data_IF_326373949335
#
_entry.id   IF_326373949335
#
_cell.length_a   1.000
_cell.length_b   1.000
_cell.length_c   1.000
_cell.angle_alpha   90.00
_cell.angle_beta   90.00
_cell.angle_gamma   90.00
#
_symmetry.space_group_name_H-M   'P 1'
#
loop_
_entity.id
_entity.type
_entity.pdbx_description
1 polymer ?
#
# COMPACT_ATOMS: atom_id res chain seq x y z
N UNK A 1 13.45 -24.68 16.31
CA UNK A 1 12.42 -23.14 16.24
C UNK A 1 11.24 -23.56 16.21
N UNK A 2 10.59 -23.03 17.09
CA UNK A 2 8.93 -22.98 17.10
C UNK A 2 8.18 -21.93 17.34
N UNK A 3 6.99 -21.78 17.70
CA UNK A 3 6.28 -20.26 17.65
C UNK A 3 6.67 -19.39 18.49
N UNK A 4 7.06 -20.40 19.98
CA UNK A 4 7.65 -18.79 20.73
C UNK A 4 8.98 -18.43 20.26
N UNK A 5 10.14 -19.01 19.25
CA UNK A 5 11.40 -18.66 18.64
C UNK A 5 10.88 -17.43 18.22
N UNK A 6 9.93 -17.34 17.43
CA UNK A 6 9.48 -16.49 16.28
C UNK A 6 9.09 -15.02 17.02
N UNK A 7 8.37 -15.33 18.21
CA UNK A 7 7.63 -14.53 18.91
C UNK A 7 8.66 -13.43 20.13
N UNK A 8 9.39 -14.15 20.04
CA UNK A 8 10.72 -13.86 20.89
C UNK A 8 11.58 -13.03 20.03
N UNK A 9 11.82 -13.00 19.18
CA UNK A 9 12.65 -12.65 18.09
C UNK A 9 12.17 -11.44 17.66
N UNK A 10 10.37 -11.27 17.23
CA UNK A 10 9.89 -10.04 16.68
C UNK A 10 9.77 -9.43 18.24
N UNK A 11 9.85 -9.56 19.18
CA UNK A 11 9.67 -8.65 20.75
C UNK A 11 10.73 -8.18 20.55
N UNK A 12 12.18 -8.48 19.94
CA UNK A 12 13.27 -7.98 20.22
C UNK A 12 13.88 -6.79 18.64
N UNK A 13 13.39 -7.21 17.75
CA UNK A 13 13.44 -6.95 16.56
C UNK A 13 12.61 -5.45 16.24
N UNK A 14 11.08 -5.84 16.99
CA UNK A 14 10.32 -4.20 16.18
C UNK A 14 10.89 -3.42 17.09
N UNK A 15 10.76 -2.96 18.16
CA UNK A 15 11.42 -1.92 19.69
C UNK A 15 12.62 -1.17 19.34
N UNK A 16 13.30 -2.00 17.73
CA UNK A 16 14.62 -1.36 17.03
C UNK A 16 14.30 -1.36 15.58
N UNK A 17 13.27 -1.75 14.85
CA UNK A 17 13.17 -1.20 13.44
C UNK A 17 12.41 0.14 13.86
N UNK A 18 11.55 0.09 14.57
CA UNK A 18 10.42 1.04 14.98
C UNK A 18 10.86 2.03 15.56
N UNK A 19 12.15 2.52 15.67
CA UNK A 19 12.20 3.92 15.82
C UNK A 19 12.62 5.08 15.00
N UNK A 20 12.02 6.53 15.01
CA UNK A 20 11.82 7.58 13.97
C UNK A 20 12.95 7.28 12.95
N UNK A 21 14.16 7.46 13.17
CA UNK A 21 14.71 7.26 11.83
C UNK A 21 14.66 6.58 11.48
N UNK A 22 14.67 4.96 11.34
CA UNK A 22 14.40 4.18 10.70
C UNK A 22 13.00 3.93 9.80
N UNK A 23 11.99 4.55 10.65
CA UNK A 23 10.30 4.70 10.37
C UNK A 23 10.83 5.80 8.78
N UNK A 24 11.59 6.80 9.13
CA UNK A 24 12.18 8.11 8.03
C UNK A 24 12.04 7.46 6.90
N UNK A 25 13.75 6.36 7.47
CA UNK A 25 14.73 6.21 6.08
C UNK A 25 13.58 5.57 5.25
N UNK A 26 12.56 4.29 5.80
CA UNK A 26 11.17 3.45 5.14
C UNK A 26 10.75 4.25 4.13
N UNK A 27 10.37 5.40 4.91
CA UNK A 27 9.84 6.38 4.22
C UNK A 27 9.81 6.85 2.91
N UNK A 28 11.75 7.57 3.36
CA UNK A 28 12.53 7.47 1.80
C UNK A 28 12.63 7.04 1.01
N UNK A 29 12.96 5.44 1.34
CA UNK A 29 13.46 4.58 0.01
C UNK A 29 11.67 3.92 -0.69
N UNK A 30 10.84 3.77 0.26
CA UNK A 30 9.26 3.58 -0.79
C UNK A 30 8.76 4.82 -1.05
N UNK A 31 9.81 6.12 -1.25
CA UNK A 31 8.88 7.08 -2.08
C UNK A 31 7.41 8.42 -1.47
N UNK A 32 7.61 7.62 -0.14
CA UNK A 32 5.85 7.75 0.23
C UNK A 32 6.58 8.96 0.98
N UNK A 33 7.54 9.64 1.07
CA UNK A 33 7.98 10.84 1.87
C UNK A 33 9.67 11.19 1.63
N UNK A 34 9.97 12.15 0.62
CA UNK A 34 8.93 12.81 -0.18
C UNK A 34 8.10 11.97 -0.89
N UNK A 35 7.21 12.60 -1.43
CA UNK A 35 6.65 12.21 -2.54
C UNK A 35 7.20 11.65 -3.75
N UNK A 36 7.57 10.45 -4.56
CA UNK A 36 8.05 9.90 -5.56
C UNK A 36 7.16 8.83 -6.25
N UNK A 37 6.58 9.26 -7.64
CA UNK A 37 5.66 8.23 -7.89
C UNK A 37 6.25 7.18 -8.99
N UNK A 38 7.75 7.44 -9.48
CA UNK A 38 8.75 7.36 -10.24
C UNK A 38 9.79 6.12 -9.65
N UNK A 39 9.55 6.09 -7.82
CA UNK A 39 10.37 5.72 -7.47
C UNK A 39 10.35 3.56 -7.63
N UNK A 40 9.78 2.83 -8.40
CA UNK A 40 9.26 1.47 -8.92
C UNK A 40 9.28 1.90 -10.29
N UNK A 41 10.29 0.84 -10.77
CA UNK A 41 10.10 0.35 -12.33
C UNK A 41 8.94 -0.48 -12.44
N UNK A 42 8.20 -0.97 -13.12
CA UNK A 42 7.80 -1.68 -13.69
C UNK A 42 7.58 -3.28 -13.53
N UNK A 43 9.12 -3.86 -13.61
CA UNK A 43 10.00 -4.67 -13.53
C UNK A 43 9.59 -4.67 -11.89
N UNK A 44 10.09 -3.97 -11.31
CA UNK A 44 9.75 -4.34 -9.48
C UNK A 44 7.94 -4.91 -8.92
N UNK A 45 7.17 -4.86 -10.16
CA UNK A 45 5.80 -5.25 -9.91
C UNK A 45 5.68 -7.00 -10.84
N UNK A 46 6.68 -7.09 -11.41
CA UNK A 46 6.47 -7.97 -11.86
C UNK A 46 5.82 -9.89 -11.26
N UNK A 47 6.72 -9.85 -10.33
CA UNK A 47 6.15 -11.04 -9.37
C UNK A 47 4.67 -10.64 -8.99
N UNK A 48 4.42 -9.80 -8.64
CA UNK A 48 2.88 -9.85 -8.75
C UNK A 48 1.90 -10.28 -9.76
N UNK A 49 2.89 -10.28 -11.03
CA UNK A 49 1.60 -10.73 -12.10
C UNK A 49 0.94 -12.07 -12.36
N UNK A 50 1.65 -12.79 -11.50
CA UNK A 50 0.96 -14.48 -11.52
C UNK A 50 -0.14 -14.31 -10.18
N UNK A 51 -0.57 -13.06 -9.67
CA UNK A 51 -1.51 -13.45 -8.69
C UNK A 51 -2.54 -11.94 -9.38
N UNK A 52 -2.48 -11.45 -10.49
CA UNK A 52 -3.27 -10.75 -11.36
C UNK A 52 -4.92 -11.03 -11.77
N UNK A 53 -5.59 -11.03 -10.94
CA UNK A 53 -7.08 -11.16 -10.89
C UNK A 53 -7.80 -10.62 -12.15
N UNK A 54 -8.24 -11.36 -12.91
CA UNK A 54 -8.55 -10.12 -14.67
C UNK A 54 -9.94 -9.14 -13.72
N UNK A 55 -9.97 -8.31 -14.17
CA UNK A 55 -10.83 -7.38 -14.04
C UNK A 55 -12.21 -7.76 -14.22
N UNK A 56 -12.95 -8.43 -13.61
CA UNK A 56 -14.63 -8.75 -14.05
C UNK A 56 -15.19 -7.18 -14.55
N UNK A 57 -15.17 -7.02 -15.57
CA UNK A 57 -16.14 -6.01 -15.98
C UNK A 57 -17.32 -6.42 -15.51
N UNK A 58 -18.31 -6.14 -14.65
CA UNK A 58 -19.06 -5.88 -14.39
C UNK A 58 -20.00 -5.83 -15.86
N UNK A 59 -21.00 -6.27 -16.21
CA UNK A 59 -21.98 -6.68 -17.36
C UNK A 59 -22.45 -4.97 -17.43
N UNK A 60 -22.48 -4.75 -18.83
CA UNK A 60 -22.20 -3.27 -19.28
C UNK A 60 -23.42 -2.73 -18.27
N UNK A 61 -23.31 -1.58 -17.52
CA UNK A 61 -24.36 -0.78 -16.68
C UNK A 61 -24.13 0.39 -18.13
N UNK A 62 -25.60 -0.29 -19.00
CA UNK A 62 -26.47 0.63 -19.49
C UNK A 62 -26.46 1.69 -19.10
N UNK A 63 -25.92 3.01 -19.91
CA UNK A 63 -26.15 4.45 -20.12
C UNK A 63 -27.24 5.06 -18.93
N UNK A 64 -27.29 5.11 -17.79
CA UNK A 64 -27.98 6.54 -17.44
C UNK A 64 -26.65 7.33 -17.00
N UNK A 65 -26.29 8.63 -17.58
CA UNK A 65 -25.44 9.60 -16.88
C UNK A 65 -26.39 10.43 -15.37
N UNK A 66 -25.82 10.27 -13.81
CA UNK A 66 -26.02 11.16 -13.12
C UNK A 66 -24.51 11.28 -12.67
N UNK A 67 -24.13 12.91 -12.42
CA UNK A 67 -22.51 13.00 -11.70
C UNK A 67 -23.21 12.97 -10.15
N UNK A 68 -22.40 12.04 -9.68
CA UNK A 68 -22.17 12.04 -7.88
C UNK A 68 -21.30 13.08 -7.78
N UNK A 69 -22.06 14.36 -6.99
CA UNK A 69 -21.43 15.49 -6.59
C UNK A 69 -20.98 14.58 -5.47
N UNK A 70 -19.81 15.27 -5.23
CA UNK A 70 -19.10 14.78 -3.91
C UNK A 70 -19.77 15.71 -2.65
N UNK A 71 -20.54 15.32 -1.63
CA UNK A 71 -20.85 15.78 -0.63
C UNK A 71 -20.36 16.11 0.37
N UNK A 72 -19.04 16.40 0.59
CA UNK A 72 -17.90 16.12 1.36
C UNK A 72 -17.50 17.77 1.87
N UNK A 73 -18.04 18.92 1.25
CA UNK A 73 -17.87 20.04 1.55
C UNK A 73 -18.58 21.13 1.89
N UNK A 74 -19.63 20.38 3.44
CA UNK A 74 -20.35 20.62 4.08
C UNK A 74 -20.40 19.92 5.51
N UNK A 75 -19.47 20.27 6.23
CA UNK A 75 -19.06 20.34 7.65
C UNK A 75 -17.71 21.15 7.85
N UNK A 76 -18.51 23.13 7.84
CA UNK A 76 -17.69 23.76 8.65
C UNK A 76 -18.78 25.03 8.37
#
# INVERSE_FOLDING_TARGET
MTIYDISGMAREALPRALVPNNVIKGFKVSGIKPFNKNIFTDDAFLPASVTNQPIIAQMPEKDTAAPHASTYDAVI
#
